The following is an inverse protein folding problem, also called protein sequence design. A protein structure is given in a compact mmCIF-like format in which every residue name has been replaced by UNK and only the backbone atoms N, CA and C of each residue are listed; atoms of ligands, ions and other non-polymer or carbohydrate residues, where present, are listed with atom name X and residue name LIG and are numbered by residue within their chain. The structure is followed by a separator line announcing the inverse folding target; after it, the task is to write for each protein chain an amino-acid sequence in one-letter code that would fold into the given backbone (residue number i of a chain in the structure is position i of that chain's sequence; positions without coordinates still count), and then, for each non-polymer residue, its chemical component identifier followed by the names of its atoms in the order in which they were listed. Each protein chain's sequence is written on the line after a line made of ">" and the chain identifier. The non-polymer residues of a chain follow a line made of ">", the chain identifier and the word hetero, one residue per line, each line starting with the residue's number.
data_IF_681887716544
#
_entry.id   IF_681887716544
#
_cell.length_a   1.000
_cell.length_b   1.000
_cell.length_c   1.000
_cell.angle_alpha   90.00
_cell.angle_beta   90.00
_cell.angle_gamma   90.00
#
_symmetry.space_group_name_H-M   'P 1'
#
loop_
_entity.id
_entity.type
_entity.pdbx_description
1 polymer ?
#
# COMPACT_ATOMS: atom_id res chain seq x y z
N UNK A 1 -10.37 -12.01 11.03
CA UNK A 1 -9.90 -11.54 12.29
C UNK A 1 -10.78 -9.84 12.64
N UNK A 2 -10.33 -9.56 13.45
CA UNK A 2 -10.64 -8.04 14.00
C UNK A 2 -9.67 -6.76 13.84
N UNK A 3 -9.96 -5.81 13.24
CA UNK A 3 -9.44 -4.82 12.26
C UNK A 3 -8.94 -3.54 13.44
N UNK A 4 -7.80 -3.62 13.45
CA UNK A 4 -7.75 -2.24 14.11
C UNK A 4 -8.02 -0.61 13.67
N UNK A 5 -8.89 0.01 14.71
CA UNK A 5 -9.21 0.75 14.22
C UNK A 5 -8.66 2.22 14.35
N UNK A 6 -7.61 2.21 14.98
CA UNK A 6 -6.79 3.69 14.67
C UNK A 6 -5.38 3.36 15.30
N UNK A 7 -4.49 4.39 14.55
CA UNK A 7 -3.14 4.27 14.62
C UNK A 7 -2.52 3.92 16.22
N UNK A 8 -1.45 2.98 16.61
CA UNK A 8 -1.10 2.82 17.61
C UNK A 8 -0.21 3.91 17.78
N UNK A 9 0.19 4.45 18.94
CA UNK A 9 1.38 5.04 19.78
C UNK A 9 2.40 4.56 19.64
N UNK A 10 2.22 3.56 20.11
CA UNK A 10 3.80 1.85 20.24
C UNK A 10 3.84 1.10 19.10
N UNK A 11 4.81 2.06 18.14
CA UNK A 11 4.67 1.31 16.95
C UNK A 11 5.97 0.09 17.04
N UNK A 12 6.73 0.22 17.82
CA UNK A 12 7.72 -1.13 18.17
C UNK A 12 7.14 -2.22 19.02
N UNK A 13 6.24 -2.05 19.66
CA UNK A 13 5.39 -2.80 20.66
C UNK A 13 4.74 -3.76 19.73
N UNK A 14 3.88 -3.11 18.72
CA UNK A 14 3.48 -3.69 17.39
C UNK A 14 3.49 -5.20 17.57
N UNK A 15 2.58 -6.21 17.06
CA UNK A 15 3.08 -7.34 17.10
C UNK A 15 3.14 -7.87 15.46
N UNK A 16 4.33 -8.72 15.43
CA UNK A 16 4.40 -9.79 13.95
C UNK A 16 4.92 -11.12 14.56
N UNK A 17 4.01 -12.07 12.83
CA UNK A 17 4.34 -12.86 12.98
C UNK A 17 5.41 -13.15 12.61
N UNK A 18 6.78 -13.63 13.26
CA UNK A 18 7.65 -14.29 12.02
C UNK A 18 7.39 -15.42 11.19
N UNK A 19 7.06 -15.18 9.78
CA UNK A 19 6.92 -17.26 9.10
C UNK A 19 7.79 -17.68 8.27
N UNK A 20 9.06 -18.60 8.93
CA UNK A 20 9.91 -18.79 7.98
C UNK A 20 9.76 -20.04 6.68
N UNK A 21 9.23 -19.72 5.61
CA UNK A 21 8.46 -20.48 4.68
C UNK A 21 9.80 -22.34 4.13
N UNK A 22 10.76 -21.77 4.92
CA UNK A 22 11.96 -22.71 4.52
C UNK A 22 11.93 -23.72 5.72
N UNK A 23 11.74 -23.08 6.68
CA UNK A 23 11.70 -24.38 7.89
C UNK A 23 10.77 -24.54 8.39
N UNK A 24 9.54 -24.22 7.96
CA UNK A 24 8.17 -24.19 7.82
C UNK A 24 7.25 -23.87 9.55
N UNK A 25 8.10 -22.70 10.22
CA UNK A 25 7.97 -22.28 11.39
C UNK A 25 7.18 -20.91 11.46
N UNK A 26 6.02 -21.07 12.31
CA UNK A 26 6.03 -19.74 12.86
C UNK A 26 6.92 -19.34 14.78
N UNK A 27 6.89 -17.96 14.48
CA UNK A 27 7.38 -17.58 15.78
C UNK A 27 6.87 -16.63 15.89
N UNK A 28 6.23 -15.87 17.10
CA UNK A 28 5.53 -14.50 17.81
C UNK A 28 6.79 -13.82 18.04
N UNK A 29 6.83 -12.39 17.49
CA UNK A 29 7.85 -11.21 17.51
C UNK A 29 7.23 -9.84 17.59
N UNK A 30 7.66 -8.79 17.73
CA UNK A 30 7.49 -7.54 17.70
C UNK A 30 8.63 -6.80 16.55
N UNK A 31 7.59 -6.12 15.83
CA UNK A 31 8.20 -5.08 15.23
C UNK A 31 9.42 -4.46 16.05
N UNK A 32 9.70 -4.42 17.03
CA UNK A 32 11.28 -3.58 17.96
C UNK A 32 12.50 -4.56 17.59
N UNK A 33 11.57 -5.68 17.51
CA UNK A 33 12.61 -6.88 17.34
C UNK A 33 13.52 -7.55 15.58
N UNK A 34 13.04 -6.76 14.96
CA UNK A 34 13.43 -6.71 13.49
C UNK A 34 15.34 -6.42 13.47
N UNK A 35 16.12 -5.70 14.23
CA UNK A 35 17.36 -5.61 13.86
C UNK A 35 17.94 -6.65 14.59
N UNK A 36 17.33 -8.01 15.17
CA UNK A 36 17.42 -9.24 15.38
C UNK A 36 17.39 -9.92 15.11
N UNK A 37 16.39 -10.14 13.86
CA UNK A 37 15.58 -11.08 13.06
C UNK A 37 16.43 -10.60 11.45
N UNK A 38 16.43 -9.87 11.04
CA UNK A 38 17.68 -9.52 9.84
C UNK A 38 18.98 -9.10 10.21
N UNK A 39 19.63 -9.42 9.12
CA UNK A 39 21.37 -9.36 9.47
C UNK A 39 22.11 -8.69 8.41
N UNK A 40 23.38 -8.52 9.13
CA UNK A 40 24.14 -7.61 8.15
C UNK A 40 23.76 -8.40 6.14
N UNK A 41 24.24 -7.94 5.56
CA UNK A 41 23.61 -7.99 4.35
C UNK A 41 22.43 -7.93 3.71
N UNK A 42 21.40 -8.30 4.82
CA UNK A 42 20.01 -7.95 4.26
C UNK A 42 19.76 -6.23 3.46
N UNK A 43 18.69 -6.03 2.52
CA UNK A 43 18.30 -4.99 2.20
C UNK A 43 17.22 -4.81 2.44
N UNK A 44 16.67 -4.09 3.41
CA UNK A 44 15.37 -4.09 3.22
C UNK A 44 14.64 -2.59 2.43
N UNK A 45 13.89 -2.55 1.58
CA UNK A 45 13.21 -1.71 0.76
C UNK A 45 11.43 -1.25 1.01
N UNK A 46 11.91 -0.08 1.16
CA UNK A 46 10.76 0.47 1.54
C UNK A 46 9.79 1.28 0.92
N UNK A 47 8.44 1.47 0.76
CA UNK A 47 7.58 2.47 -0.08
C UNK A 47 8.19 3.83 0.55
N UNK A 48 8.54 4.21 -0.03
CA UNK A 48 8.36 6.16 0.10
C UNK A 48 7.17 7.03 0.28
N UNK A 49 6.06 6.45 -1.11
CA UNK A 49 5.16 6.99 -1.28
C UNK A 49 4.36 8.08 -0.56
N UNK A 50 4.20 9.09 -0.31
CA UNK A 50 3.06 9.68 0.65
C UNK A 50 1.90 9.31 0.39
N UNK A 51 0.88 9.75 1.40
CA UNK A 51 -0.35 9.58 1.10
C UNK A 51 -1.07 10.40 0.38
N UNK A 52 -1.94 10.60 -0.55
CA UNK A 52 -2.71 11.46 -1.01
C UNK A 52 -3.55 12.40 0.21
N UNK A 53 -3.81 13.92 0.08
CA UNK A 53 -5.16 14.03 0.66
C UNK A 53 -6.57 13.40 -0.38
N UNK A 54 -6.68 12.33 -0.98
CA UNK A 54 -7.40 12.04 -1.91
C UNK A 54 -8.54 12.06 -1.69
N UNK A 55 -9.23 12.13 -0.83
CA UNK A 55 -10.90 12.17 -1.03
C UNK A 55 -11.26 13.37 -0.76
N UNK A 56 -11.56 13.99 -2.00
CA UNK A 56 -12.94 14.86 -2.26
C UNK A 56 -13.48 15.17 -1.77
N UNK A 57 -14.56 16.12 -1.86
CA UNK A 57 -16.12 16.23 -1.92
C UNK A 57 -16.44 17.17 -2.02
N UNK A 58 -17.47 16.87 -3.09
CA UNK A 58 -18.88 18.12 -3.65
C UNK A 58 -19.98 17.93 -2.33
N UNK A 59 -20.59 18.37 -2.59
CA UNK A 59 -22.18 18.54 -2.27
C UNK A 59 -22.75 16.39 -1.78
N UNK A 60 -22.67 16.13 -3.70
CA UNK A 60 -23.25 14.85 -2.82
C UNK A 60 -22.62 13.41 -3.69
N UNK A 61 -21.25 13.93 -3.91
CA UNK A 61 -20.09 12.66 -4.48
C UNK A 61 -19.10 12.90 -3.66
N UNK A 62 -17.99 11.96 -3.04
CA UNK A 62 -16.82 12.10 -2.70
C UNK A 62 -16.48 11.13 -4.31
N UNK A 63 -15.44 12.08 -4.41
CA UNK A 63 -13.73 11.58 -5.28
C UNK A 63 -12.87 11.24 -4.71
N UNK A 64 -12.77 9.89 -5.36
CA UNK A 64 -11.06 9.29 -4.71
C UNK A 64 -10.25 9.55 -5.78
N UNK A 65 -8.95 10.27 -5.65
CA UNK A 65 -7.59 10.73 -6.31
C UNK A 65 -6.53 9.05 -6.63
N UNK A 66 -6.39 8.37 -7.41
CA UNK A 66 -5.93 7.65 -7.54
C UNK A 66 -4.05 7.40 -7.95
N UNK A 67 -3.92 8.92 -8.32
CA UNK A 67 -2.93 9.65 -8.63
C UNK A 67 -2.97 10.32 -9.95
N UNK A 68 -1.76 11.38 -9.95
CA UNK A 68 -1.42 12.23 -11.49
C UNK A 68 -0.65 11.44 -12.82
N UNK A 69 -1.48 11.32 -13.53
CA UNK A 69 -1.24 10.70 -14.61
C UNK A 69 0.31 11.89 -15.45
N UNK A 70 1.19 11.34 -16.01
CA UNK A 70 1.92 12.04 -17.01
C UNK A 70 1.45 13.39 -17.57
N UNK A 71 0.14 13.34 -18.06
CA UNK A 71 -0.36 14.01 -19.04
C UNK A 71 -1.01 15.19 -18.04
N UNK A 72 -0.84 15.47 -17.16
CA UNK A 72 -1.23 16.55 -15.49
C UNK A 72 -2.94 16.18 -15.34
N UNK A 73 -3.63 14.69 -15.91
CA UNK A 73 -4.83 14.14 -15.04
C UNK A 73 -4.89 13.36 -14.11
N UNK A 74 -5.75 13.15 -13.61
CA UNK A 74 -5.67 12.72 -12.46
C UNK A 74 -6.95 11.64 -12.26
N UNK A 75 -6.62 10.01 -12.53
CA UNK A 75 -7.19 8.99 -12.17
C UNK A 75 -8.03 9.45 -11.14
N UNK A 76 -9.49 8.90 -11.08
CA UNK A 76 -9.97 9.19 -9.46
C UNK A 76 -11.45 7.95 -9.59
N UNK A 77 -11.68 7.56 -8.87
CA UNK A 77 -12.97 6.65 -8.40
C UNK A 77 -14.07 7.86 -7.60
N UNK A 78 -15.62 7.88 -8.82
CA UNK A 78 -16.47 8.68 -7.94
C UNK A 78 -17.48 7.44 -7.10
N UNK A 79 -17.51 8.16 -6.02
CA UNK A 79 -18.62 7.51 -5.00
C UNK A 79 -19.81 8.18 -4.52
N UNK A 80 -20.49 7.67 -3.57
CA UNK A 80 -21.93 8.91 -3.30
C UNK A 80 -20.92 9.81 -2.27
N UNK A 81 -22.31 10.52 -2.11
CA UNK A 81 -22.13 11.94 -1.01
C UNK A 81 -22.56 10.77 0.23
N UNK A 82 -22.78 9.56 0.92
CA UNK A 82 -22.02 8.94 1.98
C UNK A 82 -20.82 9.78 2.49
N UNK A 83 -20.76 9.62 3.71
CA UNK A 83 -19.29 9.41 4.33
C UNK A 83 -18.53 8.12 4.33
N UNK A 84 -17.63 7.79 5.09
CA UNK A 84 -16.69 7.32 5.51
C UNK A 84 -17.17 5.96 6.22
N UNK A 85 -18.36 6.29 6.94
CA UNK A 85 -19.03 5.64 8.08
C UNK A 85 -19.86 4.55 7.47
N UNK A 86 -20.22 4.94 6.17
CA UNK A 86 -20.83 3.48 5.13
C UNK A 86 -19.92 2.86 4.88
N UNK A 87 -20.17 1.46 5.17
CA UNK A 87 -19.19 0.30 4.75
C UNK A 87 -19.24 0.27 2.95
N UNK A 88 -17.81 0.35 2.51
CA UNK A 88 -17.44 0.75 0.67
C UNK A 88 -18.60 0.06 0.22
N UNK A 89 -18.78 -1.44 0.50
CA UNK A 89 -19.79 -2.11 -0.74
C UNK A 89 -21.47 -2.07 -0.21
N UNK A 90 -21.71 -1.22 0.91
CA UNK A 90 -23.06 -0.86 1.26
C UNK A 90 -23.26 1.20 0.40
N UNK A 91 -22.80 1.56 0.01
CA UNK A 91 -22.60 2.71 -0.42
C UNK A 91 -23.42 2.72 -1.86
N UNK A 92 -24.29 3.67 -2.20
CA UNK A 92 -24.91 3.14 -3.47
C UNK A 92 -24.31 3.89 -4.88
N UNK A 93 -24.71 3.49 -5.95
CA UNK A 93 -23.75 4.02 -6.79
C UNK A 93 -23.91 5.31 -7.14
N UNK A 94 -23.38 6.39 -7.24
CA UNK A 94 -23.12 7.53 -7.37
C UNK A 94 -23.68 7.98 -8.97
N UNK A 95 -24.33 8.95 -9.44
CA UNK A 95 -24.78 9.08 -10.86
C UNK A 95 -23.43 9.23 -11.77
N UNK A 96 -23.94 9.01 -13.14
CA UNK A 96 -23.12 8.08 -14.05
C UNK A 96 -22.89 10.35 -14.31
N UNK A 97 -21.55 10.46 -14.72
CA UNK A 97 -21.15 11.68 -15.21
C UNK A 97 -20.49 11.60 -16.49
N UNK A 98 -20.86 12.35 -17.49
CA UNK A 98 -20.27 12.10 -18.69
C UNK A 98 -19.06 13.15 -19.46
N UNK A 99 -18.19 12.39 -19.88
CA UNK A 99 -16.77 13.68 -19.88
C UNK A 99 -17.77 14.64 -20.03
N UNK A 100 -17.15 16.21 -19.60
CA UNK A 100 -17.21 17.38 -19.91
C UNK A 100 -18.21 17.87 -18.58
N UNK A 101 -18.47 16.87 -18.12
CA UNK A 101 -18.91 17.13 -16.63
C UNK A 101 -17.99 17.88 -15.29
N UNK A 102 -18.56 19.20 -14.77
CA UNK A 102 -17.86 19.95 -13.64
C UNK A 102 -17.79 19.60 -12.67
N UNK A 103 -17.39 18.94 -11.56
CA UNK A 103 -17.17 19.07 -10.13
C UNK A 103 -16.53 20.13 -9.89
N UNK A 104 -17.32 20.99 -8.96
CA UNK A 104 -16.85 21.85 -7.67
C UNK A 104 -16.30 21.58 -6.13
N UNK A 105 -15.04 21.62 -6.19
CA UNK A 105 -14.70 21.97 -4.48
C UNK A 105 -14.67 23.24 -3.68
N UNK A 106 -14.22 23.19 -2.71
CA UNK A 106 -13.80 24.61 -1.98
C UNK A 106 -12.64 25.15 -2.63
N UNK A 107 -13.27 26.32 -3.53
CA UNK A 107 -12.23 26.84 -4.44
C UNK A 107 -11.34 26.38 -5.05
N UNK A 108 -12.12 25.08 -5.57
CA UNK A 108 -10.79 24.01 -6.42
C UNK A 108 -12.04 23.67 -7.44
N UNK A 109 -11.81 23.34 -9.15
CA UNK A 109 -12.98 22.72 -9.62
C UNK A 109 -11.61 21.69 -10.66
N UNK A 110 -12.80 20.84 -10.95
CA UNK A 110 -12.30 20.00 -11.55
C UNK A 110 -13.41 19.72 -13.45
N UNK A 111 -12.75 19.07 -14.43
CA UNK A 111 -13.36 18.40 -15.51
C UNK A 111 -13.18 17.06 -15.49
N UNK A 112 -14.30 16.07 -15.96
CA UNK A 112 -14.36 14.65 -16.36
C UNK A 112 -13.63 15.03 -17.54
N UNK A 113 -12.42 14.57 -17.81
CA UNK A 113 -12.20 14.66 -19.42
C UNK A 113 -12.21 13.23 -20.07
N UNK A 114 -12.29 11.93 -19.39
CA UNK A 114 -12.26 10.17 -19.79
C UNK A 114 -12.87 9.69 -18.87
N UNK A 115 -14.07 9.02 -19.03
CA UNK A 115 -14.59 7.79 -18.47
C UNK A 115 -14.02 6.26 -18.74
N UNK A 116 -13.45 5.51 -17.95
CA UNK A 116 -12.93 4.20 -18.57
C UNK A 116 -14.36 3.38 -18.56
N UNK A 117 -14.12 2.62 -19.84
CA UNK A 117 -14.92 1.37 -20.15
C UNK A 117 -15.39 0.36 -19.00
N UNK A 118 -14.43 0.18 -18.24
CA UNK A 118 -14.11 -0.82 -17.06
C UNK A 118 -15.50 -0.41 -15.69
N UNK A 119 -15.34 0.88 -15.65
CA UNK A 119 -16.46 1.22 -15.09
C UNK A 119 -17.08 2.62 -15.17
N UNK A 120 -18.20 3.18 -15.05
CA UNK A 120 -18.84 4.59 -14.96
C UNK A 120 -18.19 5.33 -14.07
N UNK A 121 -17.54 4.83 -13.20
CA UNK A 121 -17.03 5.28 -11.88
C UNK A 121 -15.49 5.60 -11.69
N UNK A 122 -14.92 4.88 -12.61
CA UNK A 122 -13.63 5.06 -13.23
C UNK A 122 -13.21 6.19 -13.92
N UNK A 123 -13.14 7.49 -13.58
CA UNK A 123 -12.85 8.18 -14.54
C UNK A 123 -11.55 9.06 -14.21
N UNK A 124 -11.03 10.12 -15.19
CA UNK A 124 -9.95 10.86 -15.80
C UNK A 124 -10.38 12.10 -15.68
N UNK A 125 -9.52 13.28 -14.05
CA UNK A 125 -10.25 14.60 -14.06
C UNK A 125 -8.76 15.68 -14.57
N UNK A 126 -8.68 16.36 -14.99
CA UNK A 126 -8.24 17.93 -14.97
C UNK A 126 -8.92 19.01 -13.96
N UNK A 127 -8.02 19.35 -13.53
CA UNK A 127 -7.82 20.38 -12.29
C UNK A 127 -7.89 21.64 -13.17
N UNK A 128 -8.39 22.87 -12.55
CA UNK A 128 -8.81 24.01 -13.37
C UNK A 128 -7.04 24.81 -12.80
N UNK A 129 -6.61 24.15 -12.02
CA UNK A 129 -5.31 24.41 -11.94
C UNK A 129 -4.09 23.27 -11.82
N UNK A 130 -2.20 23.76 -11.64
CA UNK A 130 -1.51 23.00 -11.86
C UNK A 130 -0.43 23.50 -10.74
N UNK A 131 0.19 22.20 -10.18
CA UNK A 131 1.91 22.71 -10.19
C UNK A 131 1.43 22.63 -8.51
N UNK A 132 2.31 23.25 -7.83
CA UNK A 132 2.21 24.08 -6.29
C UNK A 132 0.45 24.61 -6.08
N UNK A 133 0.15 25.44 -6.79
CA UNK A 133 -1.23 26.07 -6.77
C UNK A 133 -2.41 24.77 -6.67
N UNK A 134 -1.74 23.87 -7.46
CA UNK A 134 -2.82 22.60 -7.35
C UNK A 134 -3.38 21.75 -5.77
N UNK A 135 -1.79 21.22 -5.69
CA UNK A 135 -0.97 20.76 -4.62
C UNK A 135 -1.45 21.54 -2.97
N UNK A 136 -1.09 23.01 -3.38
CA UNK A 136 -1.95 23.63 -2.15
C UNK A 136 -3.32 23.88 -2.02
N UNK A 137 -4.54 23.35 -2.96
CA UNK A 137 -5.96 23.20 -3.19
C UNK A 137 -6.08 21.99 -2.36
N UNK A 138 -5.15 20.95 -3.20
CA UNK A 138 -5.66 19.56 -2.40
C UNK A 138 -5.18 19.53 -1.02
N UNK A 139 -4.19 19.72 -0.25
CA UNK A 139 -3.96 20.16 0.87
C UNK A 139 -5.12 20.71 1.45
N UNK A 140 -6.12 21.33 1.22
CA UNK A 140 -6.83 22.15 1.93
C UNK A 140 -8.13 21.46 1.77
N UNK A 141 -8.46 20.71 0.64
CA UNK A 141 -10.14 20.34 0.66
C UNK A 141 -10.15 18.73 0.21
N UNK A 142 -8.58 18.06 0.44
CA UNK A 142 -8.99 17.06 0.41
C UNK A 142 -8.52 16.42 1.68
N UNK A 143 -9.13 15.06 1.99
CA UNK A 143 -8.81 14.16 3.87
C UNK A 143 -8.16 12.96 3.05
N UNK A 144 -7.46 12.31 3.95
CA UNK A 144 -7.30 11.02 3.12
C UNK A 144 -8.47 10.03 3.05
N UNK A 145 -8.30 9.00 2.33
CA UNK A 145 -8.95 7.91 1.48
C UNK A 145 -9.51 7.03 3.15
N UNK A 146 -10.62 6.91 3.93
CA UNK A 146 -10.44 6.05 4.64
C UNK A 146 -11.77 5.32 4.76
N UNK A 147 -11.89 4.38 5.77
CA UNK A 147 -13.01 3.25 5.66
C UNK A 147 -13.69 3.07 7.17
N UNK A 148 -14.66 2.46 7.26
CA UNK A 148 -15.58 2.55 8.07
C UNK A 148 -15.00 1.98 9.45
N UNK A 149 -14.14 1.03 9.10
CA UNK A 149 -13.50 0.32 10.64
C UNK A 149 -12.87 2.03 11.15
N UNK A 150 -12.07 2.44 10.89
CA UNK A 150 -11.69 3.56 11.49
C UNK A 150 -12.52 4.03 12.57
N UNK A 151 -12.40 4.37 13.98
CA UNK A 151 -13.34 4.64 15.02
C UNK A 151 -13.33 6.15 15.00
N UNK A 152 -12.70 7.24 14.12
CA UNK A 152 -12.90 8.42 13.89
C UNK A 152 -12.33 9.10 12.62
N UNK A 153 -12.46 10.51 12.28
CA UNK A 153 -11.95 10.77 11.13
C UNK A 153 -10.45 11.02 10.91
N UNK A 154 -9.75 10.84 10.42
CA UNK A 154 -8.37 10.43 9.75
C UNK A 154 -8.09 11.63 9.66
N UNK A 155 -6.79 12.05 9.79
CA UNK A 155 -5.65 13.48 9.08
C UNK A 155 -4.36 12.78 8.75
N UNK A 156 -4.06 13.91 7.86
CA UNK A 156 -2.91 12.87 6.48
C UNK A 156 -1.98 12.78 7.92
N UNK A 157 -1.59 12.89 8.81
CA UNK A 157 -0.20 12.40 9.79
C UNK A 157 -0.77 10.72 10.60
N UNK A 158 -2.06 10.56 10.45
CA UNK A 158 -2.40 9.34 10.46
C UNK A 158 -1.71 8.42 9.79
N UNK A 159 -1.80 8.26 8.36
CA UNK A 159 -2.12 7.47 7.47
C UNK A 159 -0.34 8.02 6.51
N UNK A 160 0.79 8.21 7.08
CA UNK A 160 2.16 8.89 7.11
C UNK A 160 2.71 7.87 7.23
N UNK A 161 4.03 7.09 6.19
CA UNK A 161 5.21 6.75 6.87
C UNK A 161 6.32 7.81 7.42
N UNK A 162 7.07 7.57 8.29
CA UNK A 162 7.68 8.54 9.10
C UNK A 162 9.33 8.64 7.71
N UNK A 163 9.03 8.37 7.09
CA UNK A 163 9.92 8.63 5.85
C UNK A 163 9.09 8.71 4.22
N UNK A 164 8.09 9.58 4.32
CA UNK A 164 7.51 9.38 2.75
C UNK A 164 7.88 10.73 2.64
N UNK A 165 7.41 10.97 0.91
CA UNK A 165 8.23 11.90 -0.23
C UNK A 165 7.53 12.23 -0.57
N UNK A 166 6.99 11.62 -2.46
CA UNK A 166 5.96 11.75 -3.13
C UNK A 166 4.53 11.94 -3.07
N UNK A 167 3.77 12.18 -3.17
CA UNK A 167 2.14 12.28 -2.91
C UNK A 167 1.83 11.58 -4.03
N UNK A 168 2.18 10.77 -3.98
CA UNK A 168 1.50 9.07 -4.86
C UNK A 168 0.51 8.42 -4.26
N UNK A 169 0.44 7.96 -3.18
CA UNK A 169 -0.22 6.64 -3.07
C UNK A 169 -1.34 7.21 -2.65
N UNK A 170 -2.77 6.86 -3.04
CA UNK A 170 -3.96 6.87 -2.85
C UNK A 170 -4.11 6.59 -1.30
N UNK A 171 -3.86 5.11 -0.86
CA UNK A 171 -3.60 4.47 0.73
C UNK A 171 -2.35 4.36 0.75
N UNK A 172 -2.39 4.57 2.31
CA UNK A 172 -1.07 4.49 2.88
C UNK A 172 -0.45 3.09 2.46
N UNK A 173 0.91 3.45 2.24
CA UNK A 173 1.96 1.53 2.14
C UNK A 173 2.13 1.40 3.83
N UNK A 174 1.03 0.92 3.99
CA UNK A 174 0.63 1.08 6.01
C UNK A 174 1.66 -0.55 6.54
N UNK A 175 2.17 -1.27 5.54
CA UNK A 175 3.30 -2.25 6.19
C UNK A 175 4.56 -1.22 6.57
N UNK A 176 4.84 -0.33 6.30
CA UNK A 176 6.01 0.72 6.10
C UNK A 176 5.59 1.25 7.40
N UNK A 177 4.22 1.52 8.14
CA UNK A 177 3.99 2.20 8.97
C UNK A 177 4.70 2.69 10.48
N UNK A 178 4.66 1.34 10.69
CA UNK A 178 5.98 1.12 12.22
C UNK A 178 7.10 1.22 11.77
N UNK A 179 7.29 1.29 10.84
CA UNK A 179 9.01 1.71 10.75
C UNK A 179 9.28 3.40 10.69
N UNK A 180 9.86 3.23 12.11
CA UNK A 180 10.02 4.91 12.71
C UNK A 180 11.62 5.07 12.65
N UNK A 181 11.86 5.90 12.87
CA UNK A 181 13.24 6.51 12.16
C UNK A 181 14.40 5.56 13.68
N UNK A 182 13.97 5.92 14.84
CA UNK A 182 14.92 4.96 15.91
C UNK A 182 14.66 3.54 15.14
N UNK A 183 13.91 2.96 14.48
CA UNK A 183 13.99 1.48 14.10
C UNK A 183 15.05 1.11 13.31
N UNK A 184 14.79 2.36 11.97
CA UNK A 184 15.47 1.88 10.75
C UNK A 184 16.95 2.46 11.18
N UNK A 185 17.13 3.66 11.82
CA UNK A 185 18.75 3.53 12.69
C UNK A 185 19.52 2.56 13.38
N UNK A 186 18.48 1.60 14.15
CA UNK A 186 19.14 0.87 14.27
C UNK A 186 18.97 -0.74 13.81
N UNK A 187 18.33 -0.57 13.00
CA UNK A 187 18.91 -1.50 11.00
C UNK A 187 19.89 -1.53 10.90
N UNK A 188 20.49 -0.02 10.64
CA UNK A 188 21.37 0.08 10.19
C UNK A 188 22.98 0.18 10.73
N UNK A 189 22.88 0.17 11.93
CA UNK A 189 23.50 0.04 12.88
C UNK A 189 23.83 -1.41 13.13
N UNK A 190 23.24 -2.46 12.58
CA UNK A 190 22.89 -4.04 12.71
C UNK A 190 24.02 -4.59 11.64
N UNK A 191 24.14 -3.32 10.33
CA UNK A 191 24.76 -3.60 8.94
C UNK A 191 23.49 -4.07 8.24
N UNK A 192 22.30 -4.01 8.42
CA UNK A 192 20.96 -4.09 7.41
C UNK A 192 21.19 -2.49 6.60
N UNK A 193 20.98 -3.15 5.38
CA UNK A 193 20.74 -1.95 4.54
C UNK A 193 19.18 -1.52 4.42
N UNK A 194 19.35 0.18 4.30
CA UNK A 194 17.71 0.25 3.68
C UNK A 194 18.02 0.89 2.37
N UNK A 195 16.82 1.21 1.33
CA UNK A 195 16.61 1.93 0.41
C UNK A 195 14.96 1.65 -0.11
N UNK A 196 14.37 2.63 -0.98
CA UNK A 196 12.96 3.13 -1.04
C UNK A 196 12.96 2.99 -2.47
N UNK A 197 11.62 2.55 -2.82
CA UNK A 197 11.25 2.73 -4.23
C UNK A 197 9.77 4.02 -3.80
N UNK A 198 9.24 4.35 -4.78
CA UNK A 198 8.24 5.31 -4.72
C UNK A 198 7.23 4.41 -5.77
N UNK A 199 6.24 3.83 -5.18
CA UNK A 199 5.01 3.32 -5.67
C UNK A 199 3.31 3.76 -5.11
N UNK A 200 2.75 3.94 -6.62
CA UNK A 200 1.59 5.07 -6.29
C UNK A 200 0.75 3.56 -5.90
N UNK A 201 0.07 3.28 -4.66
CA UNK A 201 -0.17 2.31 -4.10
C UNK A 201 -1.69 2.64 -3.96
N UNK A 202 -3.17 2.05 -4.53
CA UNK A 202 -3.97 2.49 -5.00
C UNK A 202 -4.87 2.16 -4.04
N UNK A 203 -6.39 1.98 -4.57
CA UNK A 203 -7.47 1.85 -3.54
C UNK A 203 -7.78 0.29 -3.36
N UNK A 204 -7.65 -0.01 -2.30
CA UNK A 204 -8.09 -1.44 -1.85
C UNK A 204 -9.67 -1.90 -2.05
N UNK A 205 -10.24 -1.21 -1.92
CA UNK A 205 -11.78 -1.40 -1.91
C UNK A 205 -12.81 -0.25 -2.58
N UNK A 206 -13.73 -0.81 -3.78
CA UNK A 206 -14.44 0.75 -4.91
C UNK A 206 -16.00 0.36 -4.00
N UNK A 207 -16.18 -1.09 -4.06
CA UNK A 207 -17.83 -1.50 -3.79
C UNK A 207 -18.66 -1.51 -5.30
N UNK A 208 -17.67 -1.58 -6.52
CA UNK A 208 -18.09 -1.37 -7.98
C UNK A 208 -17.11 -2.34 -8.15
N UNK A 209 -18.23 -3.74 -8.64
CA UNK A 209 -17.77 -5.57 -8.96
C UNK A 209 -16.72 -5.72 -9.44
N UNK A 210 -16.89 -4.66 -11.14
CA UNK A 210 -16.41 -4.39 -12.10
C UNK A 210 -14.62 -3.92 -11.68
N UNK A 211 -14.99 -2.89 -10.63
CA UNK A 211 -13.59 -2.47 -10.54
C UNK A 211 -12.80 -2.99 -9.13
N UNK A 212 -13.66 -3.82 -8.38
CA UNK A 212 -13.36 -4.46 -7.34
C UNK A 212 -12.69 -5.86 -7.75
N UNK A 213 -13.03 -6.81 -8.93
CA UNK A 213 -12.43 -7.86 -9.56
C UNK A 213 -10.88 -7.72 -10.52
N UNK A 214 -11.11 -6.23 -10.77
CA UNK A 214 -9.83 -5.93 -11.49
C UNK A 214 -8.15 -4.89 -10.83
N UNK A 215 -8.87 -5.03 -9.19
CA UNK A 215 -8.07 -4.65 -8.69
C UNK A 215 -6.82 -5.72 -8.25
N UNK A 216 -5.50 -5.52 -8.36
CA UNK A 216 -4.96 -3.71 -8.11
C UNK A 216 -4.71 -3.16 -9.60
N UNK A 217 -5.13 -2.31 -10.21
CA UNK A 217 -5.62 -1.41 -11.73
C UNK A 217 -3.58 -1.30 -11.83
N UNK A 218 -3.05 -0.96 -12.49
CA UNK A 218 -1.96 0.08 -12.93
C UNK A 218 -1.69 0.54 -11.99
N UNK A 219 -0.53 0.58 -11.38
CA UNK A 219 0.27 1.55 -10.33
C UNK A 219 1.31 1.92 -10.65
N UNK A 220 1.83 3.44 -10.64
CA UNK A 220 2.79 4.24 -11.16
C UNK A 220 4.00 3.53 -9.85
N UNK A 221 5.27 3.13 -10.06
CA UNK A 221 6.51 2.98 -9.69
C UNK A 221 7.75 3.68 -10.11
N UNK A 222 8.83 4.02 -9.13
CA UNK A 222 9.73 4.45 -9.52
C UNK A 222 10.90 4.28 -8.41
N UNK A 223 11.63 3.22 -9.22
CA UNK A 223 13.13 2.65 -8.48
C UNK A 223 14.65 3.92 -8.57
N UNK A 224 14.51 4.28 -7.68
CA UNK A 224 16.02 5.10 -8.02
C UNK A 224 16.99 4.33 -8.24
N UNK A 225 18.23 4.79 -9.42
CA UNK A 225 19.78 4.10 -9.49
C UNK A 225 20.01 3.26 -8.18
N UNK A 226 20.32 4.32 -7.11
CA UNK A 226 21.09 3.83 -5.96
C UNK A 226 20.24 2.30 -5.61
N UNK A 227 18.99 2.25 -5.27
CA UNK A 227 18.14 1.61 -4.99
C UNK A 227 18.56 0.37 -5.96
N UNK A 228 18.36 0.32 -7.18
CA UNK A 228 18.73 -0.91 -8.04
C UNK A 228 19.91 -1.19 -8.13
N UNK A 229 20.83 -0.57 -7.62
CA UNK A 229 22.47 -1.13 -7.21
C UNK A 229 22.19 -1.85 -5.81
N UNK A 230 21.95 -1.50 -4.64
CA UNK A 230 21.57 -1.92 -3.52
C UNK A 230 20.99 -3.02 -3.43
N UNK A 231 19.68 -3.91 -4.81
CA UNK A 231 19.05 -4.62 -5.11
C UNK A 231 19.98 -5.94 -5.09
N UNK A 232 20.97 -4.84 -6.50
CA UNK A 232 22.05 -6.18 -6.89
C UNK A 232 23.08 -6.55 -6.51
N UNK A 233 23.19 -5.28 -5.34
CA UNK A 233 24.38 -6.14 -4.44
C UNK A 233 24.00 -6.70 -3.09
N UNK A 234 22.56 -6.82 -2.77
CA UNK A 234 22.52 -7.55 -2.00
C UNK A 234 22.36 -8.84 -1.82
N UNK A 235 23.17 -9.44 -0.35
CA UNK A 235 22.39 -11.03 0.22
C UNK A 235 21.13 -11.82 -0.29
N UNK A 236 20.16 -10.82 0.66
CA UNK A 236 18.62 -11.24 0.67
C UNK A 236 17.69 -9.66 0.43
N UNK A 237 16.59 -9.09 -0.44
CA UNK A 237 16.00 -8.09 -0.02
C UNK A 237 14.36 -8.64 0.18
N UNK A 238 14.31 -7.93 1.52
CA UNK A 238 12.87 -7.95 2.08
C UNK A 238 12.64 -6.68 1.51
N UNK A 239 11.09 -6.56 0.90
CA UNK A 239 10.29 -5.99 0.86
C UNK A 239 9.53 -5.42 2.14
N UNK A 240 9.44 -4.33 1.83
CA UNK A 240 8.12 -3.58 2.74
C UNK A 240 6.53 -2.99 2.22
N UNK A 241 5.77 -3.99 2.64
CA UNK A 241 4.63 -4.02 1.39
C UNK A 241 4.50 -4.65 0.26
N UNK A 242 3.56 -5.29 -0.15
CA UNK A 242 3.04 -6.05 -1.42
C UNK A 242 3.09 -4.73 -2.24
N UNK A 243 3.64 -3.47 -2.01
CA UNK A 243 3.64 -2.25 -3.11
C UNK A 243 4.50 -2.67 -3.32
N UNK A 244 5.93 -2.60 -2.61
CA UNK A 244 7.46 -2.88 -3.03
C UNK A 244 7.22 -4.33 -4.07
N UNK A 245 6.88 -5.31 -3.38
CA UNK A 245 6.84 -6.84 -4.00
C UNK A 245 6.67 -5.94 -5.19
N UNK A 246 5.48 -5.54 -6.37
CA UNK A 246 5.09 -4.95 -7.11
C UNK A 246 5.68 -4.24 -7.77
N UNK A 247 6.44 -3.10 -7.18
CA UNK A 247 7.32 -2.35 -7.93
C UNK A 247 8.75 -3.27 -8.19
N UNK A 248 9.39 -3.82 -7.21
CA UNK A 248 10.94 -4.67 -7.59
C UNK A 248 10.37 -5.55 -8.64
N UNK A 249 9.34 -6.41 -8.85
CA UNK A 249 9.01 -7.51 -9.80
C UNK A 249 8.57 -6.80 -10.68
N UNK A 250 7.76 -6.01 -10.96
CA UNK A 250 7.37 -5.08 -12.21
C UNK A 250 8.39 -4.70 -13.05
N UNK A 251 9.32 -3.38 -12.48
CA UNK A 251 10.74 -3.81 -12.77
C UNK A 251 11.33 -4.96 -13.63
N UNK A 252 11.32 -5.72 -12.74
CA UNK A 252 11.87 -6.82 -13.23
C UNK A 252 11.72 -7.73 -14.71
N UNK A 253 10.22 -7.65 -14.33
CA UNK A 253 9.60 -8.34 -15.50
C UNK A 253 9.61 -6.68 -17.26
N UNK A 254 9.41 -5.30 -16.87
CA UNK A 254 9.50 -4.69 -17.47
C UNK A 254 10.95 -4.32 -18.22
N UNK A 255 11.94 -4.60 -17.29
CA UNK A 255 13.44 -3.97 -17.75
C UNK A 255 13.38 -2.63 -17.56
N UNK A 256 12.48 -2.28 -16.77
CA UNK A 256 12.54 -0.50 -16.71
C UNK A 256 12.69 -0.22 -14.98
N UNK A 257 12.79 1.39 -14.71
CA UNK A 257 13.16 1.40 -13.30
C UNK A 257 12.08 2.61 -12.94
N UNK A 258 11.47 2.96 -13.86
CA UNK A 258 10.01 3.73 -13.42
C UNK A 258 8.53 3.55 -14.82
N UNK A 259 7.82 3.28 -14.65
CA UNK A 259 6.62 2.79 -15.55
C UNK A 259 5.21 2.52 -14.53
N UNK A 260 4.12 2.23 -15.18
CA UNK A 260 3.68 1.47 -14.46
C UNK A 260 3.36 0.12 -14.67
N UNK A 261 3.17 -0.54 -13.38
CA UNK A 261 2.77 -1.67 -13.49
C UNK A 261 1.63 -2.59 -12.89
N UNK A 262 1.07 -3.60 -13.94
CA UNK A 262 -0.28 -4.12 -13.37
C UNK A 262 0.30 -5.60 -12.85
N UNK A 263 1.15 -6.20 -12.78
CA UNK A 263 1.47 -7.73 -12.26
C UNK A 263 1.10 -7.88 -11.08
N UNK A 264 0.01 -9.02 -11.55
CA UNK A 264 -0.16 -9.93 -10.24
C UNK A 264 0.66 -10.69 -9.63
N UNK A 265 1.23 -10.83 -8.68
CA UNK A 265 1.52 -11.71 -8.11
C UNK A 265 0.69 -13.15 -7.15
N UNK A 266 0.34 -14.55 -7.70
CA UNK A 266 -0.16 -14.99 -6.93
C UNK A 266 0.56 -16.42 -6.96
N UNK A 267 -0.04 -17.79 -6.42
CA UNK A 267 0.11 -18.83 -6.33
C UNK A 267 0.97 -19.29 -7.91
N UNK A 268 2.26 -20.02 -7.99
CA UNK A 268 3.21 -20.16 -9.43
C UNK A 268 3.89 -18.83 -9.62
N UNK A 269 3.81 -17.91 -9.24
CA UNK A 269 4.87 -16.90 -9.00
C UNK A 269 6.23 -16.84 -8.38
N UNK A 270 7.30 -17.24 -8.89
CA UNK A 270 8.64 -17.08 -8.61
C UNK A 270 8.82 -16.64 -8.42
N UNK A 271 8.86 -15.32 -7.38
CA UNK A 271 10.04 -14.20 -7.30
C UNK A 271 11.42 -14.09 -7.53
N UNK A 272 11.46 -13.19 -8.72
CA UNK A 272 12.93 -12.71 -9.17
C UNK A 272 13.70 -11.80 -8.54
N UNK A 273 13.18 -10.99 -7.50
CA UNK A 273 14.17 -9.97 -6.87
C UNK A 273 13.90 -10.27 -5.57
N UNK A 274 12.99 -10.46 -5.17
CA UNK A 274 12.66 -10.02 -3.84
C UNK A 274 12.23 -11.71 -2.78
N UNK A 275 12.80 -11.47 -2.06
CA UNK A 275 13.18 -12.64 -1.13
C UNK A 275 12.39 -13.20 0.20
N UNK A 276 12.53 -12.13 0.72
CA UNK A 276 11.51 -11.99 2.08
C UNK A 276 10.04 -10.54 1.98
N UNK A 277 9.68 -10.66 2.98
CA UNK A 277 8.06 -10.16 2.92
C UNK A 277 7.39 -9.45 4.30
N UNK A 278 7.73 -7.89 4.54
CA UNK A 278 6.89 -7.65 5.87
C UNK A 278 5.66 -6.97 5.41
N UNK A 279 4.65 -7.37 5.68
CA UNK A 279 3.33 -6.99 5.69
C UNK A 279 2.40 -7.01 6.44
N UNK A 280 1.09 -6.49 6.79
CA UNK A 280 -0.23 -6.31 7.39
C UNK A 280 -0.69 -7.57 7.34
N UNK A 281 -1.34 -8.48 8.23
CA UNK A 281 -1.72 -9.25 8.24
C UNK A 281 -3.49 -9.08 7.16
N UNK A 282 -3.22 -10.09 6.60
CA UNK A 282 -4.22 -9.87 5.57
C UNK A 282 -4.97 -10.99 5.40
N UNK A 283 -6.28 -10.79 5.44
CA UNK A 283 -7.46 -12.00 5.17
C UNK A 283 -7.64 -12.68 3.89
N UNK A 284 -8.07 -14.42 4.02
CA UNK A 284 -7.89 -15.19 3.36
C UNK A 284 -8.98 -15.00 2.13
N UNK A 285 -8.71 -14.73 1.09
CA UNK A 285 -9.61 -13.93 0.02
C UNK A 285 -9.64 -12.76 -0.36
N UNK A 286 -8.09 -12.20 -0.02
CA UNK A 286 -8.21 -10.92 -0.09
C UNK A 286 -7.21 -10.34 -1.48
N UNK A 287 -6.74 -9.95 -2.04
CA UNK A 287 -6.10 -9.64 -3.45
C UNK A 287 -4.48 -10.20 -2.83
N UNK A 288 -4.42 -8.98 -1.78
CA UNK A 288 -2.87 -8.93 -0.93
C UNK A 288 -2.40 -10.83 -0.65
N UNK A 289 -3.36 -11.49 0.06
CA UNK A 289 -3.69 -12.73 0.68
C UNK A 289 -3.16 -13.43 -0.91
N UNK A 290 -3.50 -13.73 -1.81
CA UNK A 290 -3.00 -14.17 -3.19
C UNK A 290 -1.31 -14.19 -3.49
N UNK A 291 -1.18 -12.70 -2.68
CA UNK A 291 0.66 -12.50 -3.77
C UNK A 291 1.46 -13.10 -2.45
N UNK A 292 0.73 -13.45 -0.80
CA UNK A 292 1.62 -13.80 0.19
C UNK A 292 1.97 -15.26 -0.45
N UNK A 293 1.33 -16.50 -1.26
CA UNK A 293 1.50 -17.49 -2.09
C UNK A 293 2.59 -17.48 -2.80
N UNK A 294 3.01 -16.87 -3.21
CA UNK A 294 4.41 -16.49 -3.97
C UNK A 294 6.17 -16.58 -3.21
N UNK A 295 5.39 -16.49 -1.76
CA UNK A 295 6.33 -16.82 -0.51
C UNK A 295 6.39 -17.95 -0.08
N UNK A 296 5.13 -18.09 0.71
CA UNK A 296 5.00 -19.13 1.20
C UNK A 296 4.02 -20.22 0.78
N UNK A 297 3.98 -21.55 0.78
CA UNK A 297 2.83 -22.35 0.76
C UNK A 297 1.27 -22.47 1.34
N UNK A 298 0.63 -22.64 0.91
CA UNK A 298 -0.84 -22.29 1.08
C UNK A 298 -1.03 -22.82 2.59
N UNK A 299 -0.61 -24.23 3.04
CA UNK A 299 -0.98 -24.78 4.46
C UNK A 299 0.11 -24.20 5.78
N UNK A 300 1.01 -23.10 5.16
CA UNK A 300 1.89 -22.73 5.77
C UNK A 300 1.31 -21.20 6.42
N UNK A 301 0.60 -20.71 4.89
CA UNK A 301 -0.12 -19.40 4.82
C UNK A 301 -1.42 -19.89 6.54
N UNK A 302 -2.13 -20.72 5.81
CA UNK A 302 -3.25 -21.31 6.85
C UNK A 302 -3.11 -21.21 8.14
N UNK A 303 -1.90 -22.09 8.84
CA UNK A 303 -1.21 -21.97 9.65
C UNK A 303 -0.98 -20.90 10.46
N UNK A 304 -0.71 -19.93 9.59
CA UNK A 304 -0.24 -18.51 10.58
C UNK A 304 -1.44 -17.89 10.68
N UNK A 305 -2.37 -17.72 9.55
CA UNK A 305 -3.81 -17.24 9.91
C UNK A 305 -4.36 -17.98 10.94
N UNK A 306 -4.67 -19.20 11.27
CA UNK A 306 -5.07 -19.68 12.53
C UNK A 306 -4.50 -19.42 13.61
N UNK A 307 -3.31 -19.27 13.96
CA UNK A 307 -2.34 -18.49 14.81
C UNK A 307 -2.38 -17.11 15.12
N UNK A 308 -2.44 -16.64 14.24
CA UNK A 308 -2.98 -15.05 14.14
C UNK A 308 -4.25 -14.52 15.09
N UNK A 309 -5.21 -15.66 14.09
CA UNK A 309 -6.78 -15.42 14.48
C UNK A 309 -6.66 -15.66 16.30
N UNK A 310 -6.18 -16.91 16.52
CA UNK A 310 -6.15 -17.94 18.31
C UNK A 310 -5.97 -16.64 18.79
N UNK A 311 -4.37 -16.10 18.50
CA UNK A 311 -3.85 -15.24 19.19
C UNK A 311 -3.87 -13.83 19.40
N UNK A 312 -4.88 -13.50 18.55
CA UNK A 312 -5.74 -11.92 18.85
C UNK A 312 -4.90 -11.10 18.12
N UNK A 313 -4.03 -11.80 16.96
CA UNK A 313 -3.78 -10.61 16.22
C UNK A 313 -5.13 -9.58 15.21
N UNK A 314 -4.30 -8.43 15.18
CA UNK A 314 -5.33 -7.19 14.70
C UNK A 314 -4.93 -7.29 13.16
N UNK A 315 -6.06 -6.74 12.29
CA UNK A 315 -6.10 -6.67 10.79
C UNK A 315 -5.91 -5.38 10.47
N UNK A 316 -6.09 -5.40 8.92
CA UNK A 316 -5.95 -3.67 8.31
C UNK A 316 -4.79 -2.33 8.06
N UNK A 317 -4.83 -1.66 7.63
CA UNK A 317 -3.90 -0.65 8.01
C UNK A 317 -3.48 -0.44 9.09
N UNK A 318 -3.85 -0.48 10.48
CA UNK A 318 -3.33 -0.31 11.54
C UNK A 318 -2.92 -1.12 12.62
N UNK A 319 -3.01 -2.36 11.86
CA UNK A 319 -2.95 -4.07 12.29
C UNK A 319 -1.31 -4.31 12.68
N UNK A 320 -1.66 -5.83 12.67
CA UNK A 320 -0.22 -6.53 13.37
C UNK A 320 0.29 -6.53 12.07
N UNK A 321 1.89 -7.07 11.83
CA UNK A 321 2.36 -7.55 10.85
C UNK A 321 2.60 -8.76 10.98
N UNK A 322 2.86 -9.25 9.88
CA UNK A 322 3.73 -10.65 8.90
C UNK A 322 5.13 -10.15 8.11
N UNK A 323 6.05 -11.06 9.07
CA UNK A 323 7.50 -10.95 8.30
C UNK A 323 7.71 -12.60 7.50
N UNK A 324 7.52 -12.59 6.13
CA UNK A 324 8.01 -13.94 5.62
C UNK A 324 9.13 -14.02 5.14
N UNK A 325 9.96 -14.94 5.99
CA UNK A 325 11.80 -14.49 5.57
C UNK A 325 11.93 -16.06 6.00
N UNK A 326 12.82 -16.36 4.77
CA UNK A 326 13.65 -17.76 4.55
C UNK A 326 14.49 -17.37 5.74
N UNK A 327 14.81 -18.87 6.77
CA UNK A 327 15.91 -18.52 6.82
C UNK A 327 17.37 -18.87 6.45
N UNK A 328 18.34 -18.37 6.69
CA UNK A 328 19.76 -17.80 6.00
C UNK A 328 20.49 -19.62 6.43
N UNK A 329 20.47 -20.46 5.25
CA UNK A 329 21.48 -21.63 5.58
C UNK A 329 22.98 -21.35 6.13
N UNK A 330 22.96 -21.76 7.38
CA UNK A 330 23.88 -21.46 8.48
C UNK A 330 25.27 -21.86 7.29
N UNK A 331 26.34 -20.84 6.94
CA UNK A 331 27.10 -21.16 6.04
C UNK A 331 27.71 -22.19 7.19
N UNK A 332 28.22 -22.93 6.27
CA UNK A 332 29.18 -24.18 7.30
C UNK A 332 30.79 -23.92 6.80
#
# INVERSE_FOLDING_TARGET
>A
MIPARWPREDALGERMLQIDPRAGTLRDARIGDLPEILQPGDLLVVNDAATLPGSLRTRDLEVRLLGEQADGTFRAVLFDGADWRTPTEHRAPPPVLPPGSRLAFDGLSAVIERVAPLSPRLVELRFDRKGAALWSALYRNGRPIQYSYARGPLELWHVQVAYASRPWAAEMPSAGRPLRWELLLALRQRGVQLASVTHAAGLSSTGDAALDAALPLAERFDIPEATARAVAEAERVVAVGTSVVRALEGSAVLGVRSGETDLILGPGYAPRVVDGLLTGVHEKGASHYALLRAFACEELLARATAHAETAGYLSHEFGDSWLIVPSRTALR
#
